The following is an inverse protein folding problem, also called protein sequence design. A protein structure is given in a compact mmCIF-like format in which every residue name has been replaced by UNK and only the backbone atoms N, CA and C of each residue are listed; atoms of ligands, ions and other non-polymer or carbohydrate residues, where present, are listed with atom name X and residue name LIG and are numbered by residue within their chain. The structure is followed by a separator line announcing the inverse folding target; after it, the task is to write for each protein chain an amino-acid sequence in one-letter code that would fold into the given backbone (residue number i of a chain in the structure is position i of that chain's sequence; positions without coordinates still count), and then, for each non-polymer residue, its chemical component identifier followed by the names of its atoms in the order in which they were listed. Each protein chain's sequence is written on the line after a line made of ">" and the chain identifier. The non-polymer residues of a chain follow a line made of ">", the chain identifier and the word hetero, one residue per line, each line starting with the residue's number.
data_IF_283749577082
#
_entry.id   IF_283749577082
#
_cell.length_a   1.000
_cell.length_b   1.000
_cell.length_c   1.000
_cell.angle_alpha   90.00
_cell.angle_beta   90.00
_cell.angle_gamma   90.00
#
_symmetry.space_group_name_H-M   'P 1'
#
loop_
_entity.id
_entity.type
_entity.pdbx_description
1 polymer ?
#
# COMPACT_ATOMS: atom_id res chain seq x y z
N UNK A 1 -25.26 2.50 2.89
CA UNK A 1 -24.88 3.42 2.69
C UNK A 1 -24.76 4.30 2.45
N UNK A 2 -25.21 3.43 2.88
CA UNK A 2 -24.97 4.10 2.47
C UNK A 2 -24.75 4.24 2.18
N UNK A 3 -24.43 4.17 2.33
CA UNK A 3 -24.25 5.09 2.57
C UNK A 3 -24.28 5.34 2.60
N UNK A 4 -25.05 4.79 2.40
CA UNK A 4 -24.46 5.66 2.22
C UNK A 4 -24.36 5.82 2.00
N UNK A 5 -24.60 5.91 2.90
CA UNK A 5 -24.49 6.66 2.56
C UNK A 5 -23.96 7.07 3.21
N UNK A 6 -23.92 6.91 2.96
CA UNK A 6 -23.62 7.59 2.60
C UNK A 6 -23.18 7.86 2.96
N UNK A 7 -23.71 7.85 3.01
CA UNK A 7 -23.11 8.38 2.95
C UNK A 7 -22.42 9.02 2.87
N UNK A 8 -22.48 8.88 2.92
CA UNK A 8 -22.58 9.30 3.03
C UNK A 8 -22.13 10.18 3.17
N UNK A 9 -22.39 10.06 3.63
CA UNK A 9 -22.20 11.01 4.22
C UNK A 9 -21.86 11.58 4.15
N UNK A 10 -21.61 11.33 4.61
CA UNK A 10 -21.57 11.70 4.98
C UNK A 10 -20.76 12.39 5.64
N UNK A 11 -20.74 12.02 5.61
CA UNK A 11 -20.24 13.19 6.37
C UNK A 11 -19.83 13.60 6.55
N UNK A 12 -19.66 14.01 7.24
CA UNK A 12 -19.87 14.61 7.70
C UNK A 12 -19.86 15.92 7.58
N UNK A 13 -19.36 16.11 7.69
CA UNK A 13 -19.09 16.98 8.02
C UNK A 13 -17.57 17.53 7.75
N UNK A 14 -17.06 17.21 8.85
CA UNK A 14 -15.55 17.35 8.66
C UNK A 14 -15.05 17.19 7.54
N UNK A 15 -13.72 17.55 7.24
CA UNK A 15 -13.13 17.21 5.93
C UNK A 15 -12.98 16.17 5.93
N UNK A 16 -13.86 15.92 4.36
CA UNK A 16 -13.74 14.72 3.83
C UNK A 16 -12.04 14.05 4.26
N UNK A 17 -12.11 12.39 4.54
CA UNK A 17 -11.36 11.67 4.66
C UNK A 17 -11.31 10.88 3.06
N UNK A 18 -10.23 11.51 2.33
CA UNK A 18 -10.01 10.83 1.08
C UNK A 18 -9.73 9.30 0.87
N UNK A 19 -9.46 8.76 2.28
CA UNK A 19 -8.81 7.33 2.52
C UNK A 19 -10.13 6.88 2.66
N UNK A 20 -10.42 5.28 1.64
CA UNK A 20 -11.26 4.41 2.18
C UNK A 20 -10.55 3.37 3.05
N UNK A 21 -11.46 2.55 3.61
CA UNK A 21 -11.38 1.06 4.33
C UNK A 21 -10.58 -0.04 3.34
N UNK A 22 -9.61 0.15 2.63
CA UNK A 22 -9.21 -0.78 1.49
C UNK A 22 -7.23 -0.49 2.27
N UNK A 23 -6.92 -2.01 2.26
CA UNK A 23 -5.94 -2.31 2.37
C UNK A 23 -5.44 -3.16 0.99
N UNK A 24 -4.39 -2.25 0.55
CA UNK A 24 -3.74 -3.11 -0.54
C UNK A 24 -2.71 -3.35 -0.06
N UNK A 25 -2.35 -4.86 -0.44
CA UNK A 25 -1.28 -5.85 -0.30
C UNK A 25 -0.57 -6.39 -1.13
N UNK A 26 0.59 -6.17 -1.28
CA UNK A 26 1.78 -5.82 -2.06
C UNK A 26 3.04 -7.28 -1.69
N UNK A 27 2.87 -8.13 -2.66
CA UNK A 27 3.58 -9.45 -1.99
C UNK A 27 4.73 -9.31 -2.96
N UNK A 28 4.86 -8.50 -3.80
CA UNK A 28 5.93 -9.21 -5.30
C UNK A 28 6.21 -7.74 -5.72
N UNK A 29 7.40 -7.54 -6.10
CA UNK A 29 7.86 -6.66 -7.14
C UNK A 29 7.59 -6.51 -8.60
N UNK A 30 6.64 -7.63 -8.68
CA UNK A 30 5.74 -7.43 -10.39
C UNK A 30 4.09 -8.03 -10.05
N UNK A 31 3.77 -7.84 -11.10
CA UNK A 31 2.13 -7.89 -11.11
C UNK A 31 1.66 -8.67 -12.31
N UNK A 32 0.81 -10.13 -11.37
CA UNK A 32 0.55 -10.94 -13.00
C UNK A 32 1.82 -12.05 -12.77
N UNK A 33 1.56 -12.68 -13.80
CA UNK A 33 2.38 -14.11 -14.42
C UNK A 33 2.80 -13.97 -15.52
N UNK A 34 3.84 -14.28 -15.96
CA UNK A 34 4.44 -13.79 -17.38
C UNK A 34 5.66 -13.45 -17.43
N UNK A 35 5.98 -12.21 -18.65
CA UNK A 35 7.06 -11.81 -18.70
C UNK A 35 7.23 -11.00 -17.07
N UNK A 36 8.62 -11.13 -16.71
CA UNK A 36 8.95 -10.31 -15.31
C UNK A 36 9.18 -9.12 -15.50
N UNK A 37 9.37 -8.34 -16.55
CA UNK A 37 9.57 -6.68 -17.18
C UNK A 37 8.47 -6.22 -16.98
N UNK A 38 7.49 -7.22 -17.34
CA UNK A 38 6.06 -6.61 -17.67
C UNK A 38 5.33 -6.37 -16.58
N UNK A 39 5.58 -7.66 -15.93
CA UNK A 39 5.18 -7.67 -14.34
C UNK A 39 5.66 -6.16 -13.69
N UNK A 40 6.64 -6.11 -13.50
CA UNK A 40 7.80 -4.44 -12.85
C UNK A 40 6.81 -3.54 -13.47
N UNK A 41 6.99 -3.52 -14.67
CA UNK A 41 5.86 -2.15 -15.57
C UNK A 41 4.67 -2.13 -14.83
N UNK A 42 3.87 -3.04 -15.17
CA UNK A 42 2.29 -3.02 -14.62
C UNK A 42 2.13 -3.05 -12.72
N UNK A 43 3.41 -3.26 -11.77
CA UNK A 43 2.90 -2.84 -10.66
C UNK A 43 3.13 -1.25 -10.53
N UNK A 44 4.04 -0.88 -10.80
CA UNK A 44 5.08 0.67 -11.11
C UNK A 44 3.90 1.74 -11.15
N UNK A 45 2.68 0.71 -12.46
CA UNK A 45 1.41 1.84 -13.21
C UNK A 45 0.37 1.72 -12.40
N UNK A 46 0.48 0.61 -11.46
CA UNK A 46 -0.66 0.29 -10.44
C UNK A 46 -0.58 1.33 -9.32
N UNK A 47 0.93 1.43 -8.56
CA UNK A 47 1.22 1.98 -7.92
C UNK A 47 0.97 3.44 -8.01
N UNK A 48 1.43 4.22 -9.23
CA UNK A 48 1.18 5.94 -9.69
C UNK A 48 -0.17 5.53 -9.83
N UNK A 49 -1.10 4.55 -10.09
CA UNK A 49 -2.77 5.49 -10.39
C UNK A 49 -2.82 5.25 -9.01
N UNK A 50 -2.65 4.57 -7.79
CA UNK A 50 -3.44 5.03 -6.32
C UNK A 50 -3.30 6.18 -6.10
N UNK A 51 -2.48 6.84 -7.16
CA UNK A 51 -1.76 8.72 -6.25
C UNK A 51 -2.85 9.43 -7.25
N UNK A 52 -3.72 8.88 -8.26
CA UNK A 52 -4.49 9.28 -8.97
C UNK A 52 -5.93 9.14 -8.52
N UNK A 53 -5.93 8.68 -7.55
CA UNK A 53 -7.38 8.08 -6.88
C UNK A 53 -8.24 9.06 -6.51
N UNK A 54 -9.47 9.56 -6.27
CA UNK A 54 -10.36 9.85 -5.76
C UNK A 54 -10.41 9.52 -4.14
N UNK A 55 -10.32 8.58 -4.14
CA UNK A 55 -10.30 7.65 -2.89
C UNK A 55 -8.90 6.77 -2.75
N UNK A 56 -8.22 6.93 -1.82
CA UNK A 56 -6.79 6.30 -1.63
C UNK A 56 -7.08 5.45 -0.73
N UNK A 57 -6.29 4.21 -0.66
CA UNK A 57 -6.50 3.78 0.43
C UNK A 57 -5.93 3.65 1.81
N UNK A 58 -6.52 3.16 2.66
CA UNK A 58 -5.91 3.23 3.90
C UNK A 58 -4.63 2.91 4.48
N UNK A 59 -4.35 1.77 4.12
CA UNK A 59 -3.03 1.16 4.69
C UNK A 59 -2.40 0.48 3.27
N UNK A 60 -1.21 0.68 2.84
CA UNK A 60 -0.63 -0.53 1.98
C UNK A 60 0.30 -1.47 2.63
N UNK A 61 0.15 -2.28 2.77
CA UNK A 61 0.97 -3.37 3.49
C UNK A 61 2.11 -4.49 2.63
N UNK A 62 3.66 -4.35 2.21
CA UNK A 62 4.23 -4.96 1.38
C UNK A 62 5.14 -6.35 2.44
N UNK A 63 5.03 -7.39 1.70
CA UNK A 63 6.12 -8.56 2.33
C UNK A 63 6.71 -9.02 0.98
N UNK A 64 7.61 -9.81 1.82
CA UNK A 64 8.43 -11.12 1.07
C UNK A 64 8.64 -9.81 -0.34
N UNK A 65 8.76 -10.19 -1.74
CA UNK A 65 8.84 -9.52 -2.75
C UNK A 65 8.80 -7.68 -3.10
N UNK A 66 7.41 -7.52 -2.11
CA UNK A 66 7.24 -6.38 -2.16
C UNK A 66 8.05 -5.44 -1.17
N UNK A 67 8.55 -6.23 -0.49
CA UNK A 67 9.63 -5.36 0.62
C UNK A 67 10.44 -4.20 -0.22
N UNK A 68 10.97 -4.79 -1.40
CA UNK A 68 12.80 -4.21 -1.88
C UNK A 68 11.07 -2.57 -2.47
N UNK A 69 10.08 -2.45 -2.89
CA UNK A 69 9.43 -1.91 -3.11
C UNK A 69 10.16 -0.12 -2.32
N UNK A 70 9.79 -0.38 -1.09
CA UNK A 70 9.76 1.24 -0.08
C UNK A 70 11.39 1.14 0.37
N UNK A 71 12.31 0.68 -0.53
CA UNK A 71 13.72 0.68 -0.29
C UNK A 71 14.17 1.64 -1.02
N UNK A 72 15.55 1.78 -1.16
CA UNK A 72 16.25 2.50 -1.68
C UNK A 72 16.57 2.00 -2.75
N UNK A 73 16.55 2.45 -3.97
CA UNK A 73 16.31 1.76 -5.30
C UNK A 73 15.50 1.77 -5.91
N UNK A 74 14.12 1.77 -4.96
CA UNK A 74 12.75 1.42 -5.51
C UNK A 74 12.61 2.52 -6.73
N UNK A 75 11.75 1.91 -8.01
CA UNK A 75 10.82 3.01 -8.93
C UNK A 75 10.31 3.24 -8.38
N UNK A 76 9.34 3.57 -7.38
CA UNK A 76 8.47 3.67 -6.70
C UNK A 76 8.00 4.68 -5.25
N UNK A 77 9.64 5.13 -5.27
CA UNK A 77 9.75 5.69 -3.77
C UNK A 77 8.80 6.85 -3.53
N UNK A 78 9.07 7.93 -5.30
CA UNK A 78 8.44 9.41 -5.07
C UNK A 78 6.69 9.21 -4.90
N UNK A 79 6.11 7.58 -5.68
CA UNK A 79 4.93 7.17 -5.54
C UNK A 79 4.60 7.17 -4.21
N UNK A 80 5.09 6.27 -3.63
CA UNK A 80 5.07 5.76 -2.35
C UNK A 80 4.82 6.87 -1.01
N UNK A 81 5.99 7.73 -1.46
CA UNK A 81 6.20 9.02 -0.64
C UNK A 81 4.71 9.75 -0.86
N UNK A 82 4.25 10.28 -1.84
CA UNK A 82 3.45 10.91 -2.28
C UNK A 82 1.70 10.29 -1.37
N UNK A 83 1.93 9.19 -1.20
CA UNK A 83 0.77 8.16 -0.98
C UNK A 83 0.77 8.54 0.55
N UNK A 84 1.56 8.41 0.92
CA UNK A 84 2.54 8.70 3.01
C UNK A 84 1.95 9.77 3.57
N UNK A 85 2.23 11.22 2.37
CA UNK A 85 2.19 12.76 2.80
C UNK A 85 0.53 12.86 2.59
N UNK A 86 -0.31 11.76 1.94
CA UNK A 86 -1.59 12.44 1.96
C UNK A 86 -2.16 11.45 3.17
N UNK A 87 -1.23 10.67 3.89
CA UNK A 87 -2.11 10.45 5.25
C UNK A 87 -2.47 8.54 4.83
N UNK A 88 -1.69 7.68 3.69
CA UNK A 88 -1.88 6.46 3.66
C UNK A 88 -0.28 6.28 4.62
N UNK A 89 -0.89 4.77 5.64
CA UNK A 89 -0.12 4.23 6.13
C UNK A 89 0.48 3.41 4.93
N UNK A 90 2.01 3.31 5.51
CA UNK A 90 2.70 2.54 4.44
C UNK A 90 3.22 1.04 5.53
N UNK A 91 3.26 -0.08 5.18
CA UNK A 91 4.14 -0.71 6.45
C UNK A 91 4.69 -2.39 5.34
N UNK A 92 6.19 -2.57 5.92
CA UNK A 92 6.84 -2.95 5.26
C UNK A 92 7.06 -4.37 6.41
N UNK A 93 7.22 -5.49 6.26
CA UNK A 93 7.55 -6.17 7.16
C UNK A 93 8.66 -6.93 7.48
N UNK A 94 9.39 -6.02 8.65
CA UNK A 94 10.54 -6.52 8.99
C UNK A 94 11.39 -7.40 8.61
N UNK A 95 10.28 -8.50 8.87
CA UNK A 95 11.42 -10.07 8.60
C UNK A 95 11.89 -10.42 7.11
N UNK A 96 10.63 -9.67 6.19
CA UNK A 96 11.54 -9.59 4.81
C UNK A 96 12.58 -9.06 4.71
N UNK A 97 12.31 -7.96 5.28
CA UNK A 97 13.28 -6.47 5.19
C UNK A 97 14.97 -7.23 5.41
N UNK A 98 14.62 -7.69 6.82
CA UNK A 98 15.80 -8.65 7.19
C UNK A 98 15.98 -9.83 6.34
N UNK A 99 15.43 -10.65 5.81
CA UNK A 99 16.13 -11.87 4.69
C UNK A 99 16.31 -11.17 3.80
N UNK A 100 15.99 -10.03 2.68
CA UNK A 100 16.70 -9.39 2.10
C UNK A 100 17.62 -8.79 2.16
N UNK A 101 18.34 -8.47 3.43
CA UNK A 101 19.30 -7.49 3.86
C UNK A 101 18.69 -6.10 3.98
N UNK A 102 17.59 -5.27 3.59
CA UNK A 102 16.99 -4.18 3.52
C UNK A 102 16.87 -3.31 4.48
N UNK A 103 16.57 -3.93 5.77
CA UNK A 103 16.73 -3.47 7.03
C UNK A 103 17.44 -1.83 7.28
N UNK A 104 18.12 -1.61 6.69
CA UNK A 104 18.79 -0.24 6.81
C UNK A 104 18.93 0.27 5.83
N UNK A 105 17.73 -0.06 4.24
CA UNK A 105 17.74 0.42 3.57
C UNK A 105 15.94 1.28 3.41
N UNK A 106 15.35 1.26 3.86
CA UNK A 106 13.72 1.57 4.17
C UNK A 106 14.01 2.87 3.78
N UNK A 107 13.04 3.39 3.46
CA UNK A 107 13.40 4.76 3.13
C UNK A 107 11.75 5.23 2.58
N UNK A 108 10.95 4.67 2.92
CA UNK A 108 9.49 5.31 3.19
C UNK A 108 8.18 3.96 4.12
N UNK A 109 7.63 4.88 4.82
CA UNK A 109 6.89 3.93 5.61
C UNK A 109 7.39 3.29 6.95
N UNK A 110 7.20 2.58 7.59
CA UNK A 110 7.43 1.68 8.67
C UNK A 110 7.41 0.51 8.60
N UNK A 111 7.99 -0.18 10.06
CA UNK A 111 8.54 -1.21 10.01
C UNK A 111 7.33 -2.44 10.87
N UNK A 112 6.88 -3.51 10.13
CA UNK A 112 5.74 -4.32 11.00
C UNK A 112 6.14 -5.88 10.87
N UNK A 113 5.10 -6.00 12.30
CA UNK A 113 5.34 -7.63 11.90
C UNK A 113 3.92 -8.38 11.19
N UNK A 114 3.97 -9.80 10.71
CA UNK A 114 2.54 -10.59 9.75
C UNK A 114 1.63 -10.31 11.46
N UNK A 115 1.77 -10.40 12.36
CA UNK A 115 0.70 -10.17 13.41
C UNK A 115 -0.12 -9.15 12.97
N UNK A 116 0.62 -7.69 12.92
CA UNK A 116 0.00 -6.48 12.47
C UNK A 116 -0.54 -6.25 11.43
N UNK A 117 0.03 -6.97 9.74
CA UNK A 117 -0.71 -7.84 8.73
C UNK A 117 -1.77 -8.40 8.97
N UNK A 118 -1.86 -9.38 9.35
CA UNK A 118 -3.02 -10.20 9.79
C UNK A 118 -4.31 -9.45 9.50
N UNK A 119 -3.81 -8.66 11.48
CA UNK A 119 -4.62 -7.51 11.69
C UNK A 119 -5.50 -7.01 11.02
N UNK A 120 -4.57 -5.88 10.69
CA UNK A 120 -5.22 -4.80 9.30
C UNK A 120 -5.58 -5.92 8.00
N UNK A 121 -5.43 -6.66 7.75
CA UNK A 121 -6.19 -7.52 6.56
C UNK A 121 -7.50 -8.03 6.98
N UNK A 122 -7.32 -8.42 8.30
CA UNK A 122 -8.50 -9.06 8.85
C UNK A 122 -9.58 -8.19 9.52
N UNK A 123 -9.50 -7.14 9.66
CA UNK A 123 -10.67 -5.73 9.97
C UNK A 123 -10.25 -4.50 8.81
N UNK A 124 -9.93 -5.15 7.54
CA UNK A 124 -10.12 -4.36 6.65
C UNK A 124 -12.08 -4.18 6.00
N UNK A 125 -12.29 -3.43 5.28
CA UNK A 125 -13.16 -3.14 4.74
C UNK A 125 -13.28 -4.00 3.54
N UNK A 126 -12.28 -3.87 2.66
CA UNK A 126 -11.92 -4.07 1.27
C UNK A 126 -10.51 -4.71 1.27
N UNK A 127 -9.89 -5.71 0.46
CA UNK A 127 -8.69 -6.20 0.42
C UNK A 127 -8.35 -6.02 -0.82
N UNK A 128 -6.90 -5.26 -1.18
CA UNK A 128 -6.86 -5.30 -2.99
C UNK A 128 -5.36 -6.50 -3.20
N UNK A 129 -5.14 -7.06 -3.82
CA UNK A 129 -3.89 -7.81 -3.74
C UNK A 129 -3.61 -7.79 -5.08
N UNK A 130 -2.55 -6.87 -5.73
CA UNK A 130 -2.49 -6.87 -6.92
C UNK A 130 -1.80 -7.95 -7.70
#
# INVERSE_FOLDING_TARGET
>A
MGEPAAEEEEAPACAPDARTDTVVVIASDKMGEGAEELGKTLLKAFVFSLTQQDKLPKTILLYNGGAHLTCEGSPMLDDLKALEAEGVEILTCGTCLNFYGLTEKLAVGGVTNMYVIAEKMLNAGNVVKP
#
